data_IF_463849474350
#
_entry.id   IF_463849474350
#
_cell.length_a   1.000
_cell.length_b   1.000
_cell.length_c   1.000
_cell.angle_alpha   90.00
_cell.angle_beta   90.00
_cell.angle_gamma   90.00
#
_symmetry.space_group_name_H-M   'P 1'
#
loop_
_entity.id
_entity.type
_entity.pdbx_description
1 polymer ?
#
# COMPACT_ATOMS: atom_id res chain seq x y z
N UNK A 1 30.22 -22.94 -20.26
CA UNK A 1 29.05 -21.77 -19.07
C UNK A 1 29.35 -20.46 -20.24
N UNK A 2 27.91 -19.31 -19.88
CA UNK A 2 28.43 -18.19 -21.09
C UNK A 2 28.77 -17.27 -19.62
N UNK A 3 30.14 -16.52 -19.90
CA UNK A 3 31.26 -15.46 -18.90
C UNK A 3 30.40 -14.59 -19.04
N UNK A 4 29.39 -14.31 -17.20
CA UNK A 4 28.95 -12.84 -17.77
C UNK A 4 30.03 -11.50 -17.06
N UNK A 5 30.41 -10.55 -17.87
CA UNK A 5 31.16 -9.41 -17.08
C UNK A 5 30.09 -8.44 -17.43
N UNK A 6 30.98 -6.93 -16.81
CA UNK A 6 30.41 -6.11 -16.63
C UNK A 6 30.73 -5.02 -18.29
N UNK A 7 30.17 -4.45 -18.49
CA UNK A 7 30.62 -3.66 -19.93
C UNK A 7 30.31 -2.08 -19.22
N UNK A 8 31.26 -1.03 -20.02
CA UNK A 8 31.37 -0.09 -20.16
C UNK A 8 30.14 1.04 -20.66
N UNK A 9 29.25 2.26 -20.93
CA UNK A 9 28.80 2.74 -20.78
C UNK A 9 29.19 3.27 -22.42
N UNK A 10 30.14 3.34 -22.74
CA UNK A 10 30.91 3.86 -24.37
C UNK A 10 30.48 2.58 -25.02
N UNK A 11 31.10 1.26 -24.23
CA UNK A 11 30.62 -0.44 -25.24
C UNK A 11 29.32 -0.84 -25.01
N UNK A 12 28.33 -0.13 -24.26
CA UNK A 12 26.90 -0.36 -24.31
C UNK A 12 26.30 0.77 -25.40
N UNK A 13 27.32 1.39 -25.45
CA UNK A 13 26.21 2.72 -26.43
C UNK A 13 26.47 2.33 -27.92
N UNK A 14 27.67 1.44 -28.09
CA UNK A 14 27.53 1.23 -29.78
C UNK A 14 26.69 -0.40 -29.90
N UNK A 15 25.55 -0.81 -29.12
CA UNK A 15 25.15 -1.94 -29.42
C UNK A 15 24.29 -1.52 -29.96
N UNK A 16 23.99 -1.99 -31.42
CA UNK A 16 22.58 -1.66 -31.67
C UNK A 16 21.69 -2.17 -31.10
N UNK A 17 20.71 -0.93 -31.13
CA UNK A 17 19.61 -1.10 -30.26
C UNK A 17 18.85 -1.47 -31.20
N UNK A 18 18.44 -2.89 -31.42
CA UNK A 18 17.53 -3.92 -32.26
C UNK A 18 16.08 -2.68 -31.97
N UNK A 19 15.33 -2.19 -32.63
CA UNK A 19 15.39 -1.00 -32.50
C UNK A 19 13.81 -1.79 -32.52
N UNK A 20 12.95 -1.73 -31.51
CA UNK A 20 11.69 -2.06 -31.48
C UNK A 20 11.02 -1.07 -31.60
N UNK A 21 10.37 -0.36 -32.64
CA UNK A 21 9.78 1.02 -32.92
C UNK A 21 9.57 1.58 -31.48
N UNK A 22 9.04 2.34 -30.98
CA UNK A 22 8.31 3.11 -29.78
C UNK A 22 6.53 2.56 -30.03
N UNK A 23 6.00 1.85 -29.39
CA UNK A 23 4.90 1.52 -29.45
C UNK A 23 4.37 2.73 -29.57
N UNK A 24 3.97 3.08 -30.82
CA UNK A 24 2.81 4.39 -30.63
C UNK A 24 1.46 4.86 -29.44
N UNK A 25 1.48 5.39 -29.27
CA UNK A 25 0.48 6.03 -28.05
C UNK A 25 -1.02 5.38 -28.33
N UNK A 26 -1.64 4.31 -27.83
CA UNK A 26 -2.42 3.82 -27.63
C UNK A 26 -3.55 5.56 -27.82
N UNK A 27 -5.02 5.05 -29.01
CA UNK A 27 -5.84 5.79 -29.05
C UNK A 27 -6.35 6.09 -27.48
N UNK A 28 -6.83 7.35 -27.22
CA UNK A 28 -7.29 7.54 -25.89
C UNK A 28 -8.61 7.23 -25.85
N UNK A 29 -9.42 7.21 -27.42
CA UNK A 29 -10.84 7.05 -27.07
C UNK A 29 -11.28 5.34 -27.22
N UNK A 30 -10.00 4.78 -27.82
CA UNK A 30 -10.11 3.41 -27.68
C UNK A 30 -9.81 2.77 -25.97
N UNK A 31 -8.96 3.88 -25.41
CA UNK A 31 -8.61 3.48 -23.97
C UNK A 31 -9.55 3.34 -23.30
N UNK A 32 -10.69 4.88 -23.31
CA UNK A 32 -11.70 5.36 -22.85
C UNK A 32 -13.00 4.00 -23.14
N UNK A 33 -13.22 3.82 -24.24
CA UNK A 33 -14.12 2.68 -24.48
C UNK A 33 -14.18 1.43 -24.09
N UNK A 34 -13.07 0.96 -23.93
CA UNK A 34 -12.49 -0.15 -22.87
C UNK A 34 -12.37 -0.34 -21.61
N UNK A 35 -12.30 0.86 -20.69
CA UNK A 35 -12.52 1.36 -19.29
C UNK A 35 -13.92 1.14 -19.41
N UNK A 36 -14.50 2.03 -20.28
CA UNK A 36 -16.61 2.05 -20.14
C UNK A 36 -16.84 0.62 -20.20
N UNK A 37 -16.29 -0.11 -20.85
CA UNK A 37 -16.96 -1.55 -20.86
C UNK A 37 -16.27 -2.01 -19.24
N UNK A 38 -15.99 -1.68 -18.67
CA UNK A 38 -15.80 -2.81 -17.13
C UNK A 38 -17.24 -2.84 -16.23
N UNK A 39 -17.41 -3.66 -16.11
CA UNK A 39 -18.54 -3.47 -15.02
C UNK A 39 -18.07 -3.29 -13.86
N UNK A 40 -16.98 -3.22 -13.52
CA UNK A 40 -16.28 -2.63 -12.40
C UNK A 40 -14.74 -1.97 -13.13
N UNK A 41 -14.38 -0.82 -12.55
CA UNK A 41 -13.37 -0.23 -12.93
C UNK A 41 -12.48 0.06 -11.36
N UNK A 42 -13.40 -0.68 -10.38
CA UNK A 42 -12.70 -0.26 -8.99
C UNK A 42 -11.15 -0.88 -9.25
N UNK A 43 -9.70 -0.10 -8.55
CA UNK A 43 -8.28 -0.61 -8.84
C UNK A 43 -7.97 -0.79 -9.99
N UNK A 44 -8.47 -0.90 -11.18
CA UNK A 44 -7.78 -0.40 -12.27
C UNK A 44 -7.41 0.66 -12.96
N UNK A 45 -6.32 0.83 -13.44
CA UNK A 45 -5.44 2.56 -13.87
C UNK A 45 -5.15 2.36 -15.23
N UNK A 46 -5.35 3.36 -15.84
CA UNK A 46 -3.83 3.20 -17.04
C UNK A 46 -2.69 4.07 -16.72
N UNK A 47 -1.81 3.82 -17.55
CA UNK A 47 -0.35 4.23 -17.05
C UNK A 47 -0.04 4.43 -18.74
N UNK A 48 -0.11 6.06 -19.28
CA UNK A 48 0.72 6.06 -20.21
C UNK A 48 1.45 7.16 -19.96
N UNK A 49 2.78 6.88 -19.88
CA UNK A 49 4.41 7.86 -19.34
C UNK A 49 5.26 8.14 -21.24
N UNK A 50 5.11 9.28 -21.26
CA UNK A 50 5.87 9.55 -22.57
C UNK A 50 7.17 9.68 -22.14
N UNK A 51 8.03 9.19 -22.65
CA UNK A 51 9.48 8.94 -22.68
C UNK A 51 10.56 9.19 -23.97
N UNK A 52 11.35 9.23 -24.48
CA UNK A 52 12.40 9.45 -25.31
C UNK A 52 12.59 7.91 -25.83
N UNK A 53 12.33 7.46 -24.88
CA UNK A 53 12.96 5.59 -25.16
C UNK A 53 11.17 5.19 -25.76
N UNK A 54 10.26 5.58 -25.72
CA UNK A 54 9.09 5.43 -26.69
C UNK A 54 7.97 4.94 -25.96
N UNK A 55 7.78 5.62 -23.87
CA UNK A 55 7.06 5.53 -23.31
C UNK A 55 6.99 4.10 -22.95
N UNK A 56 5.57 4.07 -21.53
CA UNK A 56 5.64 3.02 -20.87
C UNK A 56 4.29 3.16 -20.88
N UNK A 57 3.39 1.86 -21.69
CA UNK A 57 1.66 1.57 -22.00
C UNK A 57 1.40 0.81 -21.10
N UNK A 58 0.84 0.63 -20.39
CA UNK A 58 0.22 -0.17 -18.95
C UNK A 58 -0.98 -0.29 -18.38
N UNK A 59 -1.20 -1.04 -18.39
CA UNK A 59 -2.56 -1.20 -17.17
C UNK A 59 -2.07 -2.04 -15.87
N UNK A 60 -2.12 -0.61 -14.32
CA UNK A 60 -2.03 -1.11 -13.44
C UNK A 60 -3.38 -1.53 -12.26
N UNK A 61 -3.31 -2.78 -11.94
CA UNK A 61 -4.20 -3.44 -11.13
C UNK A 61 -4.26 -3.36 -9.79
N UNK A 62 -4.55 -2.85 -8.89
CA UNK A 62 -4.58 -2.42 -7.57
C UNK A 62 -5.54 -3.54 -6.41
N UNK A 63 -5.28 -4.10 -5.71
CA UNK A 63 -6.37 -4.43 -4.42
C UNK A 63 -5.72 -4.20 -3.36
N UNK A 64 -6.94 -3.37 -2.33
CA UNK A 64 -6.71 -3.11 -1.24
C UNK A 64 -7.54 -4.16 -0.47
N UNK A 65 -6.60 -4.57 0.75
CA UNK A 65 -6.84 -5.43 1.52
C UNK A 65 -6.27 -5.42 2.86
N UNK A 66 -7.23 -4.60 3.89
CA UNK A 66 -6.83 -5.01 5.34
C UNK A 66 -5.12 -4.05 5.94
N UNK A 67 -5.65 -2.69 4.61
CA UNK A 67 -4.74 -1.58 5.06
C UNK A 67 -3.92 -1.66 3.74
N UNK A 68 -3.35 -2.86 3.24
CA UNK A 68 -2.13 -2.56 2.07
C UNK A 68 -2.64 -2.89 0.85
N UNK A 69 -1.96 -2.03 -0.18
CA UNK A 69 -2.11 -2.52 -1.49
C UNK A 69 -1.26 -3.36 -1.88
N UNK A 70 -2.21 -4.21 -2.90
CA UNK A 70 -0.81 -5.25 -4.21
C UNK A 70 -1.51 -4.54 -4.72
N UNK A 71 -0.97 -4.42 -5.67
CA UNK A 71 -0.53 -4.26 -7.24
C UNK A 71 0.07 -4.66 -8.35
N UNK A 72 -0.12 -4.91 -9.88
CA UNK A 72 0.79 -5.56 -10.74
C UNK A 72 0.52 -4.61 -11.65
N UNK A 73 1.41 -4.54 -12.56
CA UNK A 73 1.36 -3.43 -13.78
C UNK A 73 1.62 -4.58 -15.22
N UNK A 74 0.95 -4.34 -15.93
CA UNK A 74 0.56 -5.06 -17.37
C UNK A 74 0.77 -4.42 -18.89
N UNK A 75 1.67 -4.67 -19.07
CA UNK A 75 2.69 -3.75 -20.32
C UNK A 75 2.08 -3.85 -21.46
N UNK A 76 1.32 -2.74 -22.32
CA UNK A 76 0.78 -3.38 -23.86
C UNK A 76 1.62 -4.25 -24.26
N UNK A 77 2.68 -4.08 -24.80
CA UNK A 77 3.97 -4.62 -25.37
C UNK A 77 4.28 -5.93 -25.17
N UNK A 78 3.69 -6.38 -23.70
CA UNK A 78 4.20 -7.66 -23.40
C UNK A 78 2.39 -8.77 -23.46
N UNK A 79 1.21 -8.18 -23.55
CA UNK A 79 -0.15 -8.54 -23.30
C UNK A 79 -0.76 -8.37 -24.69
N UNK A 80 0.07 -8.27 -26.19
CA UNK A 80 -0.64 -8.07 -27.32
C UNK A 80 -1.20 -6.56 -27.51
N UNK A 81 -0.98 -5.49 -26.80
CA UNK A 81 -1.82 -4.24 -26.68
C UNK A 81 -2.69 -3.46 -25.46
N UNK A 82 -3.05 -2.86 -25.94
CA UNK A 82 -4.29 -2.28 -24.48
C UNK A 82 -5.30 -3.19 -24.14
N UNK A 83 -5.89 -3.71 -24.63
CA UNK A 83 -7.20 -4.57 -25.05
C UNK A 83 -6.50 -5.69 -23.87
N UNK A 84 -5.95 -6.61 -24.34
CA UNK A 84 -5.14 -7.94 -23.69
C UNK A 84 -4.18 -7.37 -22.56
N UNK A 85 -3.79 -6.33 -21.91
CA UNK A 85 -2.99 -5.93 -20.77
C UNK A 85 -4.35 -5.50 -19.83
N UNK A 86 -5.54 -4.95 -20.47
CA UNK A 86 -6.74 -4.57 -19.16
C UNK A 86 -7.18 -5.70 -18.96
N UNK A 87 -7.69 -6.72 -20.09
CA UNK A 87 -7.81 -8.18 -19.77
C UNK A 87 -7.05 -8.80 -18.43
N UNK A 88 -5.08 -8.39 -18.29
CA UNK A 88 -4.33 -9.40 -18.06
C UNK A 88 -4.59 -8.79 -16.43
N UNK A 89 -4.88 -7.07 -16.07
CA UNK A 89 -4.62 -6.37 -15.27
C UNK A 89 -6.15 -6.80 -14.68
N UNK A 90 -7.58 -6.90 -15.48
CA UNK A 90 -8.64 -7.52 -14.63
C UNK A 90 -8.63 -8.84 -13.77
N UNK A 91 -8.16 -9.65 -14.85
CA UNK A 91 -7.85 -11.48 -14.08
C UNK A 91 -7.31 -11.69 -12.84
N UNK A 92 -6.11 -10.84 -12.92
CA UNK A 92 -5.26 -10.81 -11.70
C UNK A 92 -5.85 -9.92 -10.18
N UNK A 93 -6.38 -8.72 -11.31
CA UNK A 93 -7.05 -8.41 -9.71
C UNK A 93 -8.18 -9.33 -9.29
N UNK A 94 -9.10 -10.04 -10.22
CA UNK A 94 -9.92 -10.62 -9.47
C UNK A 94 -9.85 -11.67 -8.98
N UNK A 95 -8.71 -12.44 -9.53
CA UNK A 95 -8.20 -13.45 -8.98
C UNK A 95 -7.61 -13.19 -7.51
N UNK A 96 -6.81 -12.00 -7.27
CA UNK A 96 -5.80 -11.42 -6.21
C UNK A 96 -7.76 -11.76 -5.70
N UNK A 97 -8.64 -10.51 -5.33
CA UNK A 97 -9.55 -10.71 -4.91
C UNK A 97 -10.26 -12.02 -4.25
N UNK A 98 -10.42 -12.73 -5.18
CA UNK A 98 -10.89 -13.99 -4.22
C UNK A 98 -9.92 -15.04 -3.47
N UNK A 99 -8.41 -14.91 -3.93
CA UNK A 99 -7.57 -15.23 -2.88
C UNK A 99 -7.77 -14.66 -1.94
N UNK A 100 -7.33 -13.16 -1.28
CA UNK A 100 -7.66 -12.44 -0.36
C UNK A 100 -9.00 -12.71 0.53
N UNK A 101 -10.04 -12.89 -0.02
CA UNK A 101 -11.04 -13.03 0.37
C UNK A 101 -11.59 -14.55 0.96
N UNK A 102 -10.50 -15.42 0.84
CA UNK A 102 -10.63 -16.70 1.19
C UNK A 102 -9.65 -16.44 2.48
N UNK A 103 -8.90 -15.64 2.74
CA UNK A 103 -8.18 -15.67 3.79
C UNK A 103 -9.03 -14.94 5.03
N UNK A 104 -9.10 -15.92 5.86
CA UNK A 104 -10.07 -16.21 7.36
C UNK A 104 -9.38 -14.36 7.99
N UNK A 105 -10.20 -13.78 8.21
CA UNK A 105 -10.27 -12.42 9.28
C UNK A 105 -9.11 -13.15 10.36
N UNK A 106 -7.47 -12.72 10.40
CA UNK A 106 -6.89 -13.03 11.29
C UNK A 106 -7.80 -12.55 12.68
N UNK A 107 -7.65 -13.12 13.79
CA UNK A 107 -8.49 -13.05 14.94
C UNK A 107 -8.32 -11.94 15.20
N UNK A 108 -8.89 -10.59 15.85
CA UNK A 108 -8.54 -9.51 16.17
C UNK A 108 -7.19 -10.11 17.38
N UNK A 109 -6.37 -9.53 17.79
CA UNK A 109 -5.60 -9.56 18.67
C UNK A 109 -6.31 -9.11 19.74
N UNK A 110 -6.27 -10.16 21.02
CA UNK A 110 -7.14 -9.61 21.84
C UNK A 110 -6.61 -8.51 22.64
N UNK A 111 -7.66 -7.19 22.69
CA UNK A 111 -7.16 -6.11 23.31
C UNK A 111 -6.48 -6.45 24.44
N UNK A 112 -5.36 -5.44 24.64
CA UNK A 112 -4.30 -5.61 25.55
C UNK A 112 -4.77 -5.45 27.34
N UNK A 113 -5.13 -5.88 28.37
CA UNK A 113 -5.69 -5.65 29.50
C UNK A 113 -5.99 -4.54 29.99
N UNK A 114 -6.84 -3.86 30.92
CA UNK A 114 -7.07 -2.55 31.33
C UNK A 114 -5.61 -2.17 32.28
N UNK A 115 -5.32 -1.11 32.20
CA UNK A 115 -3.61 -0.98 32.95
C UNK A 115 -3.36 0.40 33.20
N UNK A 116 -2.58 0.80 34.12
CA UNK A 116 -1.67 1.95 34.42
C UNK A 116 -0.58 1.56 34.70
N UNK A 117 0.58 2.52 33.56
CA UNK A 117 1.49 1.94 33.58
C UNK A 117 2.47 3.45 33.72
N UNK A 118 3.65 3.91 34.67
CA UNK A 118 4.66 4.64 34.50
C UNK A 118 5.41 5.22 33.16
N UNK A 119 5.37 6.05 33.04
CA UNK A 119 6.29 6.91 31.89
C UNK A 119 6.99 8.05 32.05
N UNK A 120 8.05 7.27 31.95
CA UNK A 120 9.61 7.92 31.87
C UNK A 120 9.85 8.66 30.90
N UNK A 121 9.89 9.35 30.07
CA UNK A 121 10.34 9.95 28.78
C UNK A 121 11.52 11.04 28.88
N UNK A 122 12.73 10.96 28.52
CA UNK A 122 13.74 12.04 28.65
C UNK A 122 13.15 13.15 29.07
N UNK A 123 11.90 13.25 28.51
CA UNK A 123 11.23 15.30 28.77
C UNK A 123 9.91 15.08 29.05
N UNK A 124 9.34 14.15 29.37
CA UNK A 124 7.66 13.90 30.12
C UNK A 124 7.91 12.50 30.85
N UNK A 125 7.92 13.12 32.42
CA UNK A 125 7.09 12.31 33.18
C UNK A 125 5.47 12.06 33.59
N UNK A 126 5.48 11.08 33.71
CA UNK A 126 3.61 10.96 33.85
C UNK A 126 3.25 9.38 33.89
N UNK A 127 2.01 9.18 33.94
CA UNK A 127 1.48 7.73 33.97
C UNK A 127 0.13 7.50 31.90
N UNK A 128 0.74 6.44 32.15
CA UNK A 128 -0.53 5.97 31.06
C UNK A 128 -1.26 5.39 31.37
N UNK A 129 -2.98 5.36 31.39
CA UNK A 129 -3.82 4.51 31.23
C UNK A 129 -4.22 4.30 30.20
N UNK A 130 -4.41 2.64 29.75
CA UNK A 130 -4.89 2.09 28.69
C UNK A 130 -6.15 1.03 29.30
N UNK A 131 -7.32 1.49 28.40
CA UNK A 131 -9.04 1.44 28.46
C UNK A 131 -9.20 1.02 27.38
N UNK A 132 -8.57 0.52 27.00
CA UNK A 132 -9.34 -0.51 24.76
C UNK A 132 -10.53 -0.19 24.77
N UNK A 133 -10.92 0.44 23.34
CA UNK A 133 -9.76 0.81 22.71
C UNK A 133 -8.80 2.45 22.75
N UNK A 134 -9.35 3.23 23.95
CA UNK A 134 -8.45 4.48 24.63
C UNK A 134 -7.36 4.50 24.94
N UNK A 135 -6.59 5.51 25.30
CA UNK A 135 -5.71 5.84 26.25
C UNK A 135 -5.61 7.20 26.55
N UNK A 136 -4.80 7.28 27.82
CA UNK A 136 -4.73 8.60 28.47
C UNK A 136 -3.33 8.69 28.95
N UNK A 137 -3.00 10.04 28.70
CA UNK A 137 -1.86 10.33 29.47
C UNK A 137 -1.57 11.38 30.62
N UNK A 138 -1.37 10.86 31.59
CA UNK A 138 -1.31 12.19 32.76
C UNK A 138 -0.02 12.98 33.54
N UNK A 139 0.28 13.63 33.10
CA UNK A 139 1.86 14.45 33.15
C UNK A 139 1.68 14.69 34.60
N UNK A 140 3.07 14.77 34.92
CA UNK A 140 3.01 14.53 36.75
C UNK A 140 2.93 16.38 37.30
N UNK A 141 3.58 17.17 36.04
CA UNK A 141 3.26 18.54 36.29
C UNK A 141 2.02 18.99 35.98
N UNK A 142 1.22 18.49 35.26
CA UNK A 142 -0.23 19.21 35.31
C UNK A 142 -1.18 18.71 36.37
N UNK A 143 -0.77 17.05 37.24
CA UNK A 143 -1.65 16.99 37.97
C UNK A 143 -1.13 17.09 39.45
N UNK A 144 -0.06 17.98 39.78
CA UNK A 144 0.17 18.19 40.98
C UNK A 144 1.16 16.95 41.59
N UNK A 145 1.96 16.64 41.18
CA UNK A 145 3.20 15.24 41.24
C UNK A 145 2.69 14.05 40.64
N UNK A 146 3.26 12.88 41.16
CA UNK A 146 3.63 11.37 40.64
C UNK A 146 2.75 10.99 41.33
N UNK A 147 2.25 11.18 42.75
CA UNK A 147 1.38 10.32 43.24
C UNK A 147 -0.44 10.91 42.78
N UNK A 148 -0.78 12.25 42.55
CA UNK A 148 -1.56 12.51 42.13
C UNK A 148 -2.15 12.45 40.61
N UNK A 149 -0.64 12.35 39.57
CA UNK A 149 -1.07 11.75 38.29
C UNK A 149 -1.31 10.40 37.99
N UNK A 150 -0.92 9.36 39.05
CA UNK A 150 -1.20 8.44 39.26
C UNK A 150 -2.43 7.75 39.78
N UNK A 151 -3.32 8.28 40.51
CA UNK A 151 -4.45 8.57 41.05
C UNK A 151 -5.55 8.94 39.98
N UNK A 152 -5.35 10.14 39.29
CA UNK A 152 -6.46 10.36 38.21
C UNK A 152 -6.11 9.11 37.21
N UNK A 153 -5.18 8.75 36.80
CA UNK A 153 -4.81 7.49 35.78
C UNK A 153 -5.86 6.37 36.18
N UNK A 154 -5.59 6.13 37.67
CA UNK A 154 -6.64 5.19 38.04
C UNK A 154 -7.89 5.15 37.71
N UNK A 155 -8.44 6.41 38.54
CA UNK A 155 -10.07 7.02 38.74
C UNK A 155 -10.32 7.01 36.94
N UNK A 156 -9.87 7.58 36.13
CA UNK A 156 -9.96 7.65 34.33
C UNK A 156 -9.94 6.48 34.07
N UNK A 157 -9.75 5.36 34.52
CA UNK A 157 -9.19 3.97 34.22
C UNK A 157 -10.71 3.06 34.82
N UNK A 158 -11.12 3.50 36.06
CA UNK A 158 -12.10 3.04 37.07
C UNK A 158 -13.41 3.47 36.34
N UNK A 159 -13.52 4.55 35.81
CA UNK A 159 -14.71 4.90 35.15
C UNK A 159 -15.35 4.64 33.83
N UNK A 160 -13.76 3.47 33.29
CA UNK A 160 -14.29 2.97 31.61
C UNK A 160 -14.13 1.62 31.54
N UNK A 161 -14.13 0.78 32.96
CA UNK A 161 -14.20 -0.29 33.46
C UNK A 161 -15.90 -0.66 33.65
N UNK A 162 -16.82 -1.54 32.69
CA UNK A 162 -18.03 -1.49 33.15
C UNK A 162 -18.71 -2.01 34.31
#
# INVERSE_FOLDING_TARGET
MPTIRKITAEEAAYWERVGRAPAAAPDPAQIAALLAALADRRGITRIDRDGPAGGEHAFRGRVYVRGIELHAQFADSRHGGPAGALQAAVAWRDSTRQVVARVAPVAARPLAPARVVRAEYRRMCGWLAYAPPKRRYFADSTYGGRESAEAAARDWLQERQP
#
